data_IF_705608031146
#
_entry.id   IF_705608031146
#
_cell.length_a   1.000
_cell.length_b   1.000
_cell.length_c   1.000
_cell.angle_alpha   90.00
_cell.angle_beta   90.00
_cell.angle_gamma   90.00
#
_symmetry.space_group_name_H-M   'P 1'
#
loop_
_entity.id
_entity.type
_entity.pdbx_description
1 polymer ?
#
# COMPACT_ATOMS: atom_id res chain seq x y z
N UNK A 1 -2.34 16.32 10.50
CA UNK A 1 -2.85 15.70 9.44
C UNK A 1 -2.74 14.39 9.45
N UNK A 2 -3.86 13.63 9.72
CA UNK A 2 -3.66 12.08 9.27
C UNK A 2 -3.76 11.32 8.19
N UNK A 3 -2.75 10.48 8.28
CA UNK A 3 -2.92 9.49 7.39
C UNK A 3 -3.38 8.48 6.86
N UNK A 4 -4.80 8.29 7.50
CA UNK A 4 -5.75 7.18 7.70
C UNK A 4 -5.73 6.61 5.93
N UNK A 5 -5.73 5.38 6.12
CA UNK A 5 -5.63 4.58 5.04
C UNK A 5 -7.46 3.59 4.45
N UNK A 6 -7.50 4.09 3.74
CA UNK A 6 -8.36 3.74 3.85
C UNK A 6 -9.05 2.39 2.13
N UNK A 7 -8.04 2.49 1.47
CA UNK A 7 -7.92 1.56 0.45
C UNK A 7 -6.68 1.50 0.02
N UNK A 8 -6.32 -0.05 -0.39
CA UNK A 8 -4.69 -0.16 -0.68
C UNK A 8 -4.82 -0.31 -2.24
N UNK A 9 -4.21 -0.17 -2.74
CA UNK A 9 -4.56 -0.86 -4.53
C UNK A 9 -2.87 -1.41 -4.78
N UNK A 10 -2.54 -2.70 -5.67
CA UNK A 10 -1.94 -3.66 -5.34
C UNK A 10 -1.60 -3.72 -7.13
N UNK A 11 -0.61 -2.77 -7.52
CA UNK A 11 0.23 -2.60 -9.10
C UNK A 11 1.12 -3.48 -9.33
N UNK A 12 1.13 -4.55 -10.20
CA UNK A 12 1.97 -5.24 -11.00
C UNK A 12 2.54 -4.82 -12.15
N UNK A 13 3.81 -3.95 -12.19
CA UNK A 13 4.48 -3.11 -13.06
C UNK A 13 5.76 -4.14 -13.53
N UNK A 14 6.10 -4.36 -14.58
CA UNK A 14 7.15 -4.84 -14.80
C UNK A 14 7.94 -6.00 -14.29
N UNK A 15 7.36 -6.43 -13.54
CA UNK A 15 7.84 -7.37 -12.45
C UNK A 15 8.16 -7.23 -11.07
N UNK A 16 7.72 -5.44 -10.84
CA UNK A 16 7.61 -5.40 -9.76
C UNK A 16 6.48 -5.32 -9.27
N UNK A 17 5.97 -5.34 -7.95
CA UNK A 17 5.01 -4.94 -7.34
C UNK A 17 5.05 -3.33 -6.68
N UNK A 18 4.16 -2.86 -6.48
CA UNK A 18 3.42 -1.29 -5.98
C UNK A 18 2.62 -0.97 -5.39
N UNK A 19 2.58 -0.94 -4.18
CA UNK A 19 1.32 -0.91 -3.10
C UNK A 19 1.32 1.10 -3.30
N UNK A 20 -0.15 1.14 -3.96
CA UNK A 20 -0.81 2.71 -3.92
C UNK A 20 -1.98 2.93 -2.56
N UNK A 21 -1.29 3.57 -1.61
CA UNK A 21 -2.55 3.41 -0.28
C UNK A 21 -3.32 5.21 -0.90
N UNK A 22 -4.63 5.11 -0.61
CA UNK A 22 -5.52 5.76 -1.06
C UNK A 22 -6.34 6.40 0.73
N UNK A 23 -7.04 7.75 1.08
CA UNK A 23 -7.58 7.74 1.94
C UNK A 23 -9.21 8.04 1.58
N UNK A 24 -10.12 8.49 2.46
CA UNK A 24 -11.68 8.12 2.29
C UNK A 24 -12.35 9.26 1.63
N UNK A 25 -10.71 10.12 0.82
CA UNK A 25 -11.47 11.07 -0.40
C UNK A 25 -10.62 10.26 -1.39
N UNK A 26 -10.16 8.98 -1.40
CA UNK A 26 -9.88 8.59 -2.58
C UNK A 26 -8.68 9.32 -3.40
N UNK A 27 -7.74 10.35 -2.37
CA UNK A 27 -6.40 10.45 -2.59
C UNK A 27 -5.71 9.89 -2.15
N UNK A 28 -3.89 9.76 -3.62
CA UNK A 28 -3.34 9.11 -2.99
C UNK A 28 -2.29 9.84 -1.91
N UNK A 29 -2.27 8.96 -0.96
CA UNK A 29 -1.66 8.89 0.40
C UNK A 29 0.36 8.94 -0.24
N UNK A 30 0.38 7.42 -0.04
CA UNK A 30 1.67 7.05 -0.35
C UNK A 30 2.07 6.00 -1.34
N UNK A 31 3.00 5.49 -1.81
CA UNK A 31 3.27 4.52 -2.58
C UNK A 31 5.03 4.21 -2.68
N UNK A 32 4.22 2.67 -2.52
CA UNK A 32 5.47 1.88 -1.95
C UNK A 32 5.69 0.75 -2.81
N UNK A 33 7.03 0.69 -3.02
CA UNK A 33 7.75 -0.36 -4.51
C UNK A 33 8.30 -1.46 -3.60
N UNK A 34 7.98 -2.58 -3.95
CA UNK A 34 8.00 -3.76 -2.40
C UNK A 34 8.95 -4.67 -3.98
N UNK A 35 9.43 -4.62 -4.56
CA UNK A 35 10.15 -5.03 -5.64
C UNK A 35 9.40 -6.50 -6.66
N UNK A 36 10.25 -7.64 -6.28
CA UNK A 36 9.21 -9.17 -7.16
C UNK A 36 8.92 -9.99 -6.71
N UNK A 37 9.00 -9.58 -4.89
CA UNK A 37 8.11 -10.91 -4.23
C UNK A 37 6.90 -10.40 -3.98
N UNK A 38 6.02 -11.34 -4.02
CA UNK A 38 4.86 -11.21 -3.60
C UNK A 38 4.95 -11.45 -1.77
N UNK A 39 5.79 -11.89 -1.57
CA UNK A 39 5.61 -12.23 -0.18
C UNK A 39 6.43 -10.56 0.70
N UNK A 40 6.86 -9.76 -0.03
CA UNK A 40 7.05 -8.56 0.90
C UNK A 40 6.00 -7.76 0.44
N UNK A 41 5.28 -8.13 -0.08
CA UNK A 41 3.87 -7.11 -0.58
C UNK A 41 2.92 -7.76 0.42
N UNK A 42 3.14 -9.09 0.99
CA UNK A 42 2.22 -9.27 2.21
C UNK A 42 2.78 -8.63 3.80
N UNK A 43 4.04 -8.71 3.41
CA UNK A 43 4.85 -8.13 4.50
C UNK A 43 3.96 -6.49 4.67
N UNK A 44 4.08 -5.75 3.82
CA UNK A 44 3.54 -4.44 3.80
C UNK A 44 2.36 -4.26 3.85
N UNK A 45 1.31 -4.68 3.96
CA UNK A 45 0.28 -4.75 3.60
C UNK A 45 0.16 -5.09 5.65
N UNK A 46 0.44 -5.92 5.89
CA UNK A 46 0.54 -6.37 7.34
C UNK A 46 0.91 -5.26 8.07
N UNK A 47 2.48 -4.48 8.12
CA UNK A 47 2.37 -3.15 8.04
C UNK A 47 1.52 -1.72 7.99
N UNK A 48 1.08 -2.12 7.45
CA UNK A 48 0.22 -1.00 6.78
C UNK A 48 -1.23 -1.07 7.66
N UNK A 49 -1.43 -2.15 7.69
CA UNK A 49 -2.89 -2.58 9.16
C UNK A 49 -2.34 -2.57 10.22
N UNK A 50 -1.37 -2.57 10.36
CA UNK A 50 -0.61 -2.19 12.31
C UNK A 50 -0.30 -1.13 12.46
N UNK A 51 -0.48 -0.31 11.74
CA UNK A 51 -0.09 1.27 11.32
C UNK A 51 -1.17 2.19 11.54
N UNK A 52 -1.98 2.18 10.70
CA UNK A 52 -3.18 2.80 9.90
C UNK A 52 -4.61 2.49 10.02
N UNK A 53 -4.53 1.25 10.10
CA UNK A 53 -6.05 0.75 10.60
C UNK A 53 -6.88 1.11 9.33
N UNK A 54 -7.42 0.07 8.67
CA UNK A 54 -8.61 0.43 7.60
C UNK A 54 -9.93 0.59 8.18
#
# INVERSE_FOLDING_TARGET
>A
MEKKIARIEIVHIDNDFVINSYNSNNELVDTTKCGSNIEDVFADIREFHNQHYF
#
